data_IF_807323215882
#
_entry.id   IF_807323215882
#
_cell.length_a   1.000
_cell.length_b   1.000
_cell.length_c   1.000
_cell.angle_alpha   90.00
_cell.angle_beta   90.00
_cell.angle_gamma   90.00
#
_symmetry.space_group_name_H-M   'P 1'
#
loop_
_entity.id
_entity.type
_entity.pdbx_description
1 polymer ?
#
# COMPACT_ATOMS: atom_id res chain seq x y z
N UNK A 1 -5.10 14.49 -19.90
CA UNK A 1 -4.39 15.10 -20.55
C UNK A 1 -2.88 14.51 -20.51
N UNK A 2 -2.70 12.88 -21.17
CA UNK A 2 -1.49 12.55 -20.70
C UNK A 2 -0.04 12.28 -20.89
N UNK A 3 0.00 13.37 -22.32
CA UNK A 3 1.09 13.41 -23.12
C UNK A 3 2.01 14.22 -22.77
N UNK A 4 2.23 15.06 -21.62
CA UNK A 4 3.36 15.35 -21.38
C UNK A 4 4.08 14.75 -20.54
N UNK A 5 5.33 15.93 -20.86
CA UNK A 5 6.74 15.04 -20.82
C UNK A 5 7.08 14.30 -19.42
N UNK A 6 6.28 14.41 -18.31
CA UNK A 6 5.79 14.24 -17.02
C UNK A 6 5.44 12.96 -16.96
N UNK A 7 4.48 12.47 -18.12
CA UNK A 7 3.70 11.46 -17.86
C UNK A 7 2.59 11.50 -17.01
N UNK A 8 2.39 9.90 -16.31
CA UNK A 8 1.15 10.36 -15.37
C UNK A 8 1.68 10.53 -14.18
N UNK A 9 1.30 11.53 -13.40
CA UNK A 9 1.85 12.24 -12.09
C UNK A 9 0.66 11.47 -11.12
N UNK A 10 -0.33 11.04 -11.90
CA UNK A 10 -1.15 10.34 -10.43
C UNK A 10 -0.89 9.51 -9.92
N UNK A 11 -0.33 9.95 -8.18
CA UNK A 11 -0.45 9.10 -7.55
C UNK A 11 -1.51 7.75 -6.56
N UNK A 12 -0.98 6.39 -7.13
CA UNK A 12 -1.90 5.81 -6.59
C UNK A 12 -0.97 4.63 -5.56
N UNK A 13 -1.92 4.65 -4.36
CA UNK A 13 -0.81 3.81 -3.27
C UNK A 13 -0.99 2.41 -3.56
N UNK A 14 -2.65 1.75 -4.39
CA UNK A 14 -2.79 0.34 -4.55
C UNK A 14 -2.12 -0.14 -5.36
N UNK A 15 -0.81 1.32 -6.21
CA UNK A 15 0.28 0.42 -7.15
C UNK A 15 1.65 0.69 -6.86
N UNK A 16 1.43 0.40 -5.26
CA UNK A 16 2.39 0.63 -4.35
C UNK A 16 3.72 1.78 -4.67
N UNK A 17 2.88 3.02 -5.47
CA UNK A 17 3.73 4.09 -5.57
C UNK A 17 3.33 5.05 -4.39
N UNK A 18 3.37 4.98 -3.82
CA UNK A 18 3.52 6.19 -2.36
C UNK A 18 4.42 5.10 -1.13
N UNK A 19 5.22 5.99 -0.43
CA UNK A 19 6.06 5.36 0.71
C UNK A 19 5.83 6.66 1.45
N UNK A 20 5.76 6.32 3.05
CA UNK A 20 5.29 7.21 3.94
C UNK A 20 6.37 6.91 5.08
N UNK A 21 7.49 7.91 5.36
CA UNK A 21 8.54 7.97 6.45
C UNK A 21 8.86 8.83 7.14
N UNK A 22 9.72 8.65 7.94
CA UNK A 22 9.84 10.30 8.70
C UNK A 22 11.73 10.21 8.67
N UNK A 23 11.98 11.18 7.67
CA UNK A 23 13.46 11.18 7.64
C UNK A 23 14.24 11.37 9.25
N UNK A 24 14.05 12.49 10.08
CA UNK A 24 14.11 12.44 11.31
C UNK A 24 14.80 11.20 12.09
N UNK A 25 14.00 9.93 12.14
CA UNK A 25 13.86 8.85 12.76
C UNK A 25 14.52 7.78 11.78
N UNK A 26 14.65 8.18 10.53
CA UNK A 26 15.61 7.23 9.98
C UNK A 26 14.39 5.83 9.56
N UNK A 27 12.79 5.96 9.92
CA UNK A 27 12.24 5.19 9.24
C UNK A 27 11.33 5.22 7.92
N UNK A 28 11.65 4.42 7.10
CA UNK A 28 10.38 4.48 5.99
C UNK A 28 9.59 2.74 5.36
N UNK A 29 8.78 3.19 5.01
CA UNK A 29 7.48 1.83 4.96
C UNK A 29 6.73 2.09 3.52
N UNK A 30 6.60 1.06 2.78
CA UNK A 30 5.72 1.03 1.90
C UNK A 30 4.56 0.53 2.25
N UNK A 31 3.35 0.63 1.45
CA UNK A 31 2.17 -0.01 1.12
C UNK A 31 2.62 -1.66 1.27
N UNK A 32 3.40 -1.90 -0.21
CA UNK A 32 3.91 -2.97 -0.18
C UNK A 32 4.48 -3.77 0.58
N UNK A 33 5.42 -3.39 1.47
CA UNK A 33 6.16 -4.32 2.72
C UNK A 33 5.83 -4.65 3.25
N UNK A 34 4.33 -3.71 3.73
CA UNK A 34 3.87 -4.24 4.92
C UNK A 34 2.74 -5.09 4.23
N UNK A 35 1.81 -5.20 3.08
CA UNK A 35 1.77 -6.08 2.49
C UNK A 35 2.08 -7.69 2.19
N UNK A 36 3.75 -7.51 1.92
CA UNK A 36 4.39 -9.04 2.00
C UNK A 36 4.49 -9.42 3.28
N UNK A 37 4.33 -8.58 4.45
CA UNK A 37 4.58 -9.03 5.82
C UNK A 37 2.73 -9.64 6.41
N UNK A 38 1.94 -9.18 5.72
CA UNK A 38 0.73 -9.66 6.31
C UNK A 38 -0.18 -10.75 4.83
N UNK A 39 0.67 -10.65 3.91
CA UNK A 39 0.33 -12.22 2.74
C UNK A 39 0.86 -13.38 3.26
N UNK A 40 2.22 -13.36 3.67
CA UNK A 40 2.55 -14.59 4.84
C UNK A 40 1.58 -15.33 5.30
N UNK A 41 0.90 -14.02 6.63
CA UNK A 41 0.54 -14.21 7.58
C UNK A 41 -1.12 -15.10 7.28
N UNK A 42 -1.72 -14.38 6.50
CA UNK A 42 -3.02 -14.73 5.94
C UNK A 42 -3.06 -15.31 4.70
N UNK A 43 -2.21 -15.41 4.14
CA UNK A 43 -2.02 -16.36 3.13
C UNK A 43 -2.56 -16.11 1.77
N UNK A 44 -3.00 -14.41 1.81
CA UNK A 44 -3.79 -13.63 0.89
C UNK A 44 -2.79 -13.24 0.33
N UNK A 45 -3.20 -12.94 -1.19
CA UNK A 45 -1.98 -12.35 -2.78
C UNK A 45 -1.78 -10.55 -2.31
N UNK A 46 -0.88 -10.39 -2.25
CA UNK A 46 0.01 -9.30 -1.65
C UNK A 46 -0.49 -8.18 -2.59
N UNK A 47 -1.33 -7.92 -4.06
CA UNK A 47 -2.10 -7.55 -4.81
C UNK A 47 -3.27 -6.82 -3.87
N UNK A 48 -4.13 -7.55 -3.52
CA UNK A 48 -5.15 -8.04 -3.08
C UNK A 48 -5.06 -7.31 -1.56
N UNK A 49 -4.22 -6.99 -0.84
CA UNK A 49 -3.98 -6.93 0.42
C UNK A 49 -3.60 -5.45 0.51
N UNK A 50 -2.68 -4.87 -0.79
CA UNK A 50 -2.70 -3.47 -0.88
C UNK A 50 -3.65 -2.82 -1.00
N UNK A 51 -4.44 -3.61 -2.03
CA UNK A 51 -5.76 -2.62 -2.43
C UNK A 51 -6.63 -2.65 -1.45
N UNK A 52 -6.22 -2.92 0.11
CA UNK A 52 -7.36 -3.62 1.33
C UNK A 52 -6.44 -2.41 2.21
N UNK A 53 -5.28 -2.43 2.44
CA UNK A 53 -4.53 -1.53 3.40
C UNK A 53 -4.24 -0.34 2.86
N UNK A 54 -5.27 0.27 2.05
CA UNK A 54 -5.72 1.59 0.87
C UNK A 54 -6.95 1.95 1.15
N UNK A 55 -7.56 3.22 1.67
CA UNK A 55 -8.93 3.62 1.63
C UNK A 55 -9.77 3.48 2.73
N UNK A 56 -11.06 2.81 2.77
CA UNK A 56 -11.95 2.62 4.25
C UNK A 56 -11.96 1.08 4.23
N UNK A 57 -10.82 0.51 4.57
CA UNK A 57 -11.05 -1.11 4.55
C UNK A 57 -10.59 -1.78 6.00
N UNK A 58 -11.94 -2.14 6.51
CA UNK A 58 -11.56 -2.12 7.95
C UNK A 58 -11.26 -4.19 8.53
N UNK A 59 -9.99 -4.81 9.07
CA UNK A 59 -10.08 -5.71 9.35
C UNK A 59 -11.33 -6.31 10.87
N UNK A 60 -12.11 -7.29 10.25
CA UNK A 60 -13.00 -7.35 12.27
C UNK A 60 -11.90 -8.98 12.09
N UNK A 61 -11.10 -9.43 13.51
CA UNK A 61 -10.70 -10.13 13.68
C UNK A 61 -11.64 -11.34 14.56
N UNK A 62 -13.12 -10.32 14.95
CA UNK A 62 -14.25 -11.18 15.21
C UNK A 62 -15.28 -11.31 14.38
N UNK A 63 -15.32 -11.88 13.74
CA UNK A 63 -16.63 -12.58 13.14
C UNK A 63 -16.88 -13.78 13.57
N UNK A 64 -17.73 -13.64 14.36
CA UNK A 64 -18.14 -15.50 14.43
C UNK A 64 -19.20 -16.14 12.98
#
# INVERSE_FOLDING_TARGET
DETGPMGNIILDPSKGNVGCGSGLHGWSFTLKQIAEKYADKFKIDVEKLINRLWGENFYKATTR
#
